data_IF_509149606964
#
_entry.id   IF_509149606964
#
_cell.length_a   1.000
_cell.length_b   1.000
_cell.length_c   1.000
_cell.angle_alpha   90.00
_cell.angle_beta   90.00
_cell.angle_gamma   90.00
#
_symmetry.space_group_name_H-M   'P 1'
#
loop_
_entity.id
_entity.type
_entity.pdbx_description
1 polymer ?
#
# COMPACT_ATOMS: atom_id res chain seq x y z
N UNK A 1 -15.51 41.09 -6.26
CA UNK A 1 -13.91 41.18 -5.64
C UNK A 1 -14.29 39.46 -5.85
N UNK A 2 -13.13 39.22 -6.56
CA UNK A 2 -12.54 37.47 -6.53
C UNK A 2 -11.54 37.00 -5.82
N UNK A 3 -12.26 36.24 -5.14
CA UNK A 3 -11.71 35.52 -3.83
C UNK A 3 -10.75 34.97 -4.62
N UNK A 4 -9.04 35.15 -4.19
CA UNK A 4 -8.10 34.82 -4.65
C UNK A 4 -8.01 33.72 -3.97
N UNK A 5 -8.36 32.50 -4.23
CA UNK A 5 -8.24 31.15 -3.39
C UNK A 5 -6.77 31.17 -3.52
N UNK A 6 -6.07 31.12 -2.20
CA UNK A 6 -4.76 30.40 -2.23
C UNK A 6 -3.96 29.04 -3.34
N UNK A 7 -3.37 28.73 -3.44
CA UNK A 7 -3.20 27.31 -4.21
C UNK A 7 -3.03 26.50 -3.17
N UNK A 8 -4.01 25.71 -3.01
CA UNK A 8 -4.36 24.59 -2.29
C UNK A 8 -3.10 23.76 -2.55
N UNK A 9 -2.23 23.80 -1.34
CA UNK A 9 -1.31 22.89 -1.39
C UNK A 9 -1.95 21.45 -0.12
N UNK A 10 -3.36 21.00 -0.77
CA UNK A 10 -3.95 20.85 -0.25
C UNK A 10 -4.25 19.29 -0.48
N UNK A 11 -3.22 18.41 -0.10
CA UNK A 11 -2.75 16.99 -0.85
C UNK A 11 -4.48 16.11 0.21
N UNK A 12 -4.82 15.06 -0.63
CA UNK A 12 -6.05 14.18 0.51
C UNK A 12 -5.46 14.20 1.40
N UNK A 13 -6.57 13.63 2.71
CA UNK A 13 -6.09 13.43 3.71
C UNK A 13 -7.07 12.24 3.77
N UNK A 14 -6.47 11.25 4.95
CA UNK A 14 -7.27 9.70 5.37
C UNK A 14 -7.23 9.65 6.38
N UNK A 15 -8.18 9.85 7.41
CA UNK A 15 -8.57 9.60 8.98
C UNK A 15 -8.58 8.23 9.19
N UNK A 16 -7.70 7.63 10.11
CA UNK A 16 -8.15 6.48 10.85
C UNK A 16 -9.03 6.39 11.97
N UNK A 17 -9.79 5.49 11.63
CA UNK A 17 -10.87 5.85 12.97
C UNK A 17 -11.26 4.41 13.87
N UNK A 18 -10.58 4.39 15.33
CA UNK A 18 -10.70 3.52 16.27
C UNK A 18 -11.92 2.76 16.22
N UNK A 19 -12.54 1.72 16.38
CA UNK A 19 -14.04 0.59 16.38
C UNK A 19 -14.03 0.93 17.24
N UNK A 20 -12.74 0.23 18.21
CA UNK A 20 -13.03 -0.15 19.96
C UNK A 20 -13.54 0.71 20.99
N UNK A 21 -13.32 2.54 20.42
CA UNK A 21 -14.08 3.06 21.35
C UNK A 21 -12.99 3.53 22.30
N UNK A 22 -11.55 3.19 22.29
CA UNK A 22 -10.69 3.37 23.05
C UNK A 22 -9.42 5.06 22.98
N UNK A 23 -10.01 5.67 21.60
CA UNK A 23 -8.99 6.85 20.86
C UNK A 23 -10.29 8.01 21.62
N UNK A 24 -9.62 9.36 21.50
CA UNK A 24 -10.51 10.00 21.63
C UNK A 24 -11.15 10.69 20.08
N UNK A 25 -12.78 10.61 20.43
CA UNK A 25 -13.71 11.08 19.20
C UNK A 25 -13.26 9.85 18.13
N UNK A 26 -12.72 8.63 18.76
CA UNK A 26 -12.64 7.47 17.73
C UNK A 26 -11.61 7.52 16.48
N UNK A 27 -10.74 8.55 16.77
CA UNK A 27 -9.73 9.33 15.62
C UNK A 27 -8.12 9.20 15.90
N UNK A 28 -8.15 7.90 15.71
CA UNK A 28 -6.49 7.39 15.98
C UNK A 28 -5.40 8.69 15.03
N UNK A 29 -5.63 8.67 13.98
CA UNK A 29 -4.49 9.48 12.84
C UNK A 29 -5.50 9.92 11.65
N UNK A 30 -4.86 11.27 11.59
CA UNK A 30 -4.52 11.70 10.22
C UNK A 30 -4.03 11.75 9.41
N UNK A 31 -3.48 10.78 8.32
CA UNK A 31 -2.54 10.48 7.11
C UNK A 31 -2.73 11.58 6.24
N UNK A 32 -2.14 12.23 5.82
CA UNK A 32 -2.20 13.53 4.76
C UNK A 32 -1.11 13.66 3.44
N UNK A 33 -1.01 14.43 2.46
CA UNK A 33 -0.07 14.55 1.46
C UNK A 33 -0.44 14.03 0.49
N UNK A 34 -1.66 13.13 0.37
CA UNK A 34 -1.81 12.13 -1.17
C UNK A 34 -2.12 13.14 -2.13
N UNK A 35 -1.26 12.83 -3.09
CA UNK A 35 -1.41 13.71 -4.18
C UNK A 35 -2.43 13.42 -5.51
N UNK A 36 -3.36 12.52 -5.09
CA UNK A 36 -4.93 12.37 -5.91
C UNK A 36 -5.38 11.28 -5.11
N UNK A 37 -6.76 11.70 -4.97
CA UNK A 37 -7.82 10.77 -3.91
C UNK A 37 -7.99 9.53 -4.68
N UNK A 38 -7.58 8.85 -6.03
CA UNK A 38 -7.29 7.29 -6.48
C UNK A 38 -6.33 6.70 -5.42
N UNK A 39 -5.05 7.48 -5.10
CA UNK A 39 -4.28 7.36 -4.09
C UNK A 39 -4.89 7.32 -2.73
N UNK A 40 -5.46 8.45 -2.11
CA UNK A 40 -6.13 8.09 -0.91
C UNK A 40 -7.15 7.04 -0.58
N UNK A 41 -8.09 6.46 -1.68
CA UNK A 41 -8.93 5.53 -1.53
C UNK A 41 -7.97 4.01 -1.84
N UNK A 42 -7.10 4.25 -2.29
CA UNK A 42 -5.86 3.13 -2.35
C UNK A 42 -5.93 2.53 -1.28
N UNK A 43 -5.16 3.74 -0.37
CA UNK A 43 -4.21 3.31 0.48
C UNK A 43 -5.37 3.33 1.70
N UNK A 44 -6.94 3.90 2.23
CA UNK A 44 -7.77 3.57 3.26
C UNK A 44 -8.31 2.25 2.67
N UNK A 45 -8.33 1.50 1.78
CA UNK A 45 -8.91 0.15 1.10
C UNK A 45 -8.01 -0.74 2.00
N UNK A 46 -6.37 -0.62 1.45
CA UNK A 46 -5.45 -1.18 1.83
C UNK A 46 -4.79 -1.07 2.93
N UNK A 47 -5.44 -0.07 4.01
CA UNK A 47 -4.91 -0.15 5.28
C UNK A 47 -6.37 -1.04 6.04
N UNK A 48 -7.72 -0.86 5.83
CA UNK A 48 -9.02 -1.35 6.34
C UNK A 48 -8.31 -2.58 5.75
N UNK A 49 -8.35 -3.26 4.64
CA UNK A 49 -7.97 -4.72 4.30
C UNK A 49 -6.64 -5.62 5.53
N UNK A 50 -6.06 -4.38 5.73
CA UNK A 50 -4.82 -5.05 6.60
C UNK A 50 -5.92 -5.48 8.71
N UNK A 51 -5.84 -3.97 8.62
CA UNK A 51 -6.98 -4.19 10.02
C UNK A 51 -7.87 -5.12 10.00
N UNK A 52 -8.83 -5.95 8.82
CA UNK A 52 -9.43 -7.09 9.31
C UNK A 52 -8.86 -8.21 9.27
N UNK A 53 -8.03 -8.37 8.39
CA UNK A 53 -7.13 -9.37 8.52
C UNK A 53 -6.69 -10.01 9.97
N UNK A 54 -5.72 -8.46 10.99
CA UNK A 54 -5.68 -8.94 12.45
C UNK A 54 -6.43 -9.33 13.12
N UNK A 55 -7.84 -9.13 12.54
CA UNK A 55 -8.56 -9.47 12.91
C UNK A 55 -9.23 -10.90 13.05
N UNK A 56 -8.33 -11.49 11.88
CA UNK A 56 -8.97 -12.73 11.79
C UNK A 56 -8.40 -13.90 12.29
N UNK A 57 -8.98 -14.65 12.84
CA UNK A 57 -8.68 -16.15 13.75
C UNK A 57 -8.54 -16.91 13.00
N UNK A 58 -7.82 -18.22 12.78
CA UNK A 58 -7.68 -19.34 11.95
C UNK A 58 -8.72 -20.02 12.27
N UNK A 59 -9.53 -20.56 11.09
CA UNK A 59 -10.75 -21.27 11.30
C UNK A 59 -11.85 -20.25 10.93
N UNK A 60 -11.81 -18.91 11.98
CA UNK A 60 -13.14 -18.05 12.21
C UNK A 60 -13.94 -17.94 10.66
N UNK A 61 -15.00 -17.91 11.08
CA UNK A 61 -15.80 -17.42 9.90
C UNK A 61 -16.21 -15.67 9.46
N UNK A 62 -16.93 -15.48 8.39
CA UNK A 62 -17.19 -14.36 7.72
C UNK A 62 -17.35 -13.14 9.10
N UNK A 63 -18.71 -13.72 9.69
CA UNK A 63 -19.27 -12.74 11.02
C UNK A 63 -18.29 -13.08 12.01
N UNK A 64 -17.71 -13.88 12.47
CA UNK A 64 -16.75 -13.88 13.71
C UNK A 64 -15.51 -12.61 13.22
N UNK A 65 -15.18 -12.70 12.19
CA UNK A 65 -13.95 -11.74 11.44
C UNK A 65 -14.66 -10.26 11.51
N UNK A 66 -15.66 -9.99 11.27
CA UNK A 66 -16.47 -8.62 11.26
C UNK A 66 -16.72 -8.40 12.59
N UNK A 67 -17.58 -9.34 13.47
CA UNK A 67 -17.64 -9.04 14.72
C UNK A 67 -16.05 -8.33 15.93
N UNK A 68 -15.09 -8.93 15.36
CA UNK A 68 -13.66 -9.02 15.90
C UNK A 68 -13.49 -7.28 15.36
N UNK A 69 -13.13 -7.22 13.99
CA UNK A 69 -12.79 -6.23 13.79
C UNK A 69 -13.48 -4.97 14.08
N UNK A 70 -15.23 -5.14 14.42
CA UNK A 70 -16.05 -4.18 14.51
C UNK A 70 -15.80 -3.49 16.03
N UNK A 71 -15.26 -4.49 17.04
CA UNK A 71 -14.83 -4.49 18.06
C UNK A 71 -13.59 -4.08 18.61
N UNK A 72 -12.58 -4.27 17.84
CA UNK A 72 -10.66 -3.75 18.21
C UNK A 72 -10.28 -3.88 16.71
N UNK A 73 -10.94 -3.14 15.41
CA UNK A 73 -10.73 -3.49 14.30
C UNK A 73 -10.52 -1.49 14.08
N UNK A 74 -9.83 -1.23 13.06
CA UNK A 74 -9.52 0.33 12.69
C UNK A 74 -10.12 0.57 11.72
N UNK A 75 -10.84 1.47 10.79
CA UNK A 75 -11.92 1.82 9.64
C UNK A 75 -10.75 2.96 9.49
N UNK A 76 -10.64 3.34 7.89
CA UNK A 76 -10.08 4.15 7.44
C UNK A 76 -11.28 4.86 6.52
N UNK A 77 -11.33 6.55 6.31
CA UNK A 77 -11.75 7.62 5.09
C UNK A 77 -11.12 8.57 5.04
N UNK A 78 -11.59 8.90 3.70
CA UNK A 78 -11.10 9.77 3.04
C UNK A 78 -11.58 11.27 3.26
N UNK A 79 -10.81 12.44 3.98
CA UNK A 79 -11.35 13.70 4.11
C UNK A 79 -11.93 14.63 2.96
N UNK A 80 -12.51 14.85 2.87
CA UNK A 80 -13.43 15.71 1.86
C UNK A 80 -13.54 15.54 0.79
N UNK A 81 -13.63 14.19 0.29
CA UNK A 81 -13.71 13.38 -0.99
C UNK A 81 -15.82 13.00 -0.77
N UNK A 82 -16.49 13.37 -0.01
CA UNK A 82 -18.00 13.56 0.10
C UNK A 82 -18.39 12.10 -0.33
N UNK A 83 -18.70 11.68 -1.58
CA UNK A 83 -19.43 10.68 -2.20
C UNK A 83 -18.41 9.76 -3.31
N UNK A 84 -17.34 10.92 -3.43
CA UNK A 84 -16.59 9.76 -4.13
C UNK A 84 -14.91 9.29 -3.63
N UNK A 85 -15.25 9.60 -1.96
CA UNK A 85 -14.29 8.50 -1.39
C UNK A 85 -14.71 7.77 -0.99
N UNK A 86 -13.51 6.26 -1.23
CA UNK A 86 -13.82 4.97 -0.74
C UNK A 86 -14.23 4.81 0.96
N UNK A 87 -15.55 4.05 0.57
CA UNK A 87 -15.78 3.55 1.95
C UNK A 87 -15.48 2.09 2.48
N UNK A 88 -15.08 1.76 3.79
CA UNK A 88 -15.03 0.26 3.99
C UNK A 88 -16.47 -0.62 3.56
N UNK A 89 -17.36 -0.16 3.75
CA UNK A 89 -18.61 -0.62 4.30
C UNK A 89 -19.84 -0.99 2.49
N UNK A 90 -18.72 -0.70 1.49
CA UNK A 90 -19.13 -1.24 0.43
C UNK A 90 -18.17 -2.62 0.16
N UNK A 91 -17.06 -2.70 0.49
CA UNK A 91 -16.44 -3.75 0.28
C UNK A 91 -16.06 -4.96 1.74
N UNK A 92 -16.62 -4.68 2.97
CA UNK A 92 -16.25 -5.40 4.07
C UNK A 92 -16.68 -6.81 3.82
N UNK A 93 -17.91 -7.46 3.14
CA UNK A 93 -18.95 -8.56 2.94
C UNK A 93 -17.35 -8.98 1.95
N UNK A 94 -16.64 -8.79 1.28
CA UNK A 94 -15.66 -9.55 0.57
C UNK A 94 -14.62 -9.63 1.58
N UNK A 95 -14.16 -8.53 2.37
CA UNK A 95 -12.89 -8.68 3.01
C UNK A 95 -13.09 -9.82 4.55
N UNK A 96 -14.61 -9.86 4.58
CA UNK A 96 -14.51 -10.78 5.93
C UNK A 96 -14.49 -12.06 5.51
N UNK A 97 -15.07 -12.41 3.96
CA UNK A 97 -15.25 -13.66 3.33
C UNK A 97 -14.17 -14.02 3.02
N UNK A 98 -13.49 -13.35 1.93
CA UNK A 98 -11.36 -13.80 1.43
C UNK A 98 -10.66 -13.20 2.50
N UNK A 99 -9.95 -14.45 2.60
CA UNK A 99 -8.53 -13.77 3.15
C UNK A 99 -7.57 -13.10 2.30
N UNK A 100 -7.04 -11.97 2.69
CA UNK A 100 -6.30 -10.94 1.72
C UNK A 100 -4.84 -11.34 1.68
N UNK A 101 -4.59 -11.51 0.11
CA UNK A 101 -3.01 -11.23 -0.16
C UNK A 101 -2.03 -10.27 0.49
N UNK A 102 -1.01 -10.42 0.40
CA UNK A 102 0.40 -9.76 0.97
C UNK A 102 0.14 -8.73 0.62
N UNK A 103 -0.11 -8.15 -0.62
CA UNK A 103 0.11 -7.08 -1.60
C UNK A 103 -0.95 -6.62 -1.46
N UNK A 104 -2.83 -6.89 -1.17
CA UNK A 104 -3.63 -6.29 -0.66
C UNK A 104 -3.54 -5.50 0.32
N UNK A 105 -2.87 -6.06 1.26
CA UNK A 105 -2.51 -5.21 3.17
C UNK A 105 -1.21 -4.69 3.05
N UNK A 106 -0.73 -4.33 1.75
CA UNK A 106 0.66 -3.58 1.80
C UNK A 106 0.24 -1.66 1.40
N UNK A 107 -0.48 -1.50 2.37
CA UNK A 107 -0.82 -0.08 2.55
C UNK A 107 0.53 0.98 2.92
N UNK A 108 1.55 0.35 3.30
CA UNK A 108 2.86 1.13 3.70
C UNK A 108 3.51 1.30 1.84
N UNK A 109 3.15 0.34 1.29
CA UNK A 109 3.64 1.16 -0.31
C UNK A 109 3.15 2.07 -0.62
N UNK A 110 1.94 2.69 0.08
CA UNK A 110 1.18 3.37 -0.66
C UNK A 110 1.19 4.25 0.63
N UNK A 111 2.08 4.57 1.53
CA UNK A 111 2.30 5.77 2.47
C UNK A 111 2.43 6.79 2.02
N UNK A 112 2.35 8.10 2.14
CA UNK A 112 2.83 8.72 1.52
C UNK A 112 3.87 9.40 2.37
N UNK A 113 4.26 9.37 3.34
CA UNK A 113 5.17 9.52 4.07
C UNK A 113 6.56 8.76 3.66
N UNK A 114 6.48 7.58 3.46
CA UNK A 114 7.43 6.69 2.84
C UNK A 114 7.77 7.68 1.51
N UNK A 115 7.23 8.43 0.39
CA UNK A 115 7.32 8.67 -0.64
C UNK A 115 7.99 10.28 -0.79
N UNK A 116 7.93 10.62 0.29
CA UNK A 116 8.49 11.87 0.86
C UNK A 116 10.02 11.90 0.94
N UNK A 117 10.42 10.90 1.57
CA UNK A 117 11.96 10.26 1.86
C UNK A 117 12.45 9.03 0.94
N UNK A 118 11.65 9.71 -0.44
CA UNK A 118 11.81 8.84 -1.41
C UNK A 118 12.58 9.61 -2.28
N UNK A 119 13.16 10.62 -2.44
CA UNK A 119 14.50 11.55 -3.21
C UNK A 119 15.82 11.18 -2.82
N UNK A 120 15.84 9.70 -2.97
CA UNK A 120 17.35 9.34 -2.53
C UNK A 120 17.34 7.71 -3.18
N UNK A 121 17.06 7.65 -4.12
CA UNK A 121 17.23 6.79 -4.55
C UNK A 121 18.55 7.06 -5.45
N UNK A 122 19.81 6.62 -4.55
CA UNK A 122 20.76 6.37 -5.31
C UNK A 122 20.70 5.37 -6.71
N UNK A 123 20.69 5.72 -7.51
CA UNK A 123 20.90 4.88 -8.52
C UNK A 123 22.78 5.32 -8.59
N UNK A 124 23.28 4.16 -8.43
CA UNK A 124 24.77 4.25 -8.84
C UNK A 124 24.73 3.90 -10.23
N UNK A 125 25.33 4.92 -10.81
CA UNK A 125 24.96 4.80 -12.19
C UNK A 125 25.83 3.61 -12.81
N UNK A 126 25.00 2.57 -13.86
CA UNK A 126 25.41 1.30 -14.32
C UNK A 126 26.46 2.28 -15.34
N UNK A 127 27.90 2.36 -15.21
CA UNK A 127 29.01 2.24 -15.87
C UNK A 127 28.91 1.56 -17.38
N UNK A 128 28.31 1.28 -18.57
CA UNK A 128 28.83 0.76 -19.74
C UNK A 128 30.02 1.10 -20.38
N UNK A 129 30.71 0.33 -21.22
CA UNK A 129 31.64 0.34 -21.39
C UNK A 129 31.90 -0.89 -22.24
N UNK A 130 31.43 -0.90 -23.14
CA UNK A 130 31.76 -1.72 -24.39
C UNK A 130 32.16 -3.15 -24.96
N UNK A 131 31.46 -3.87 -25.68
CA UNK A 131 32.12 -4.88 -25.96
C UNK A 131 32.84 -4.88 -27.64
N UNK A 132 33.51 -5.68 -27.40
CA UNK A 132 34.33 -5.76 -28.66
C UNK A 132 34.73 -7.80 -28.77
N UNK A 133 33.80 -8.02 -29.50
CA UNK A 133 33.71 -9.28 -30.24
C UNK A 133 34.71 -9.54 -31.01
N UNK A 134 35.92 -10.46 -30.74
CA UNK A 134 36.38 -10.92 -32.33
C UNK A 134 36.84 -12.51 -32.15
N UNK A 135 36.28 -12.49 -33.02
CA UNK A 135 35.99 -14.32 -33.13
C UNK A 135 37.50 -15.13 -33.42
N UNK A 136 37.95 -16.14 -32.97
CA UNK A 136 38.91 -17.05 -33.56
C UNK A 136 38.61 -18.18 -32.16
N UNK A 137 38.01 -19.42 -33.43
CA UNK A 137 37.80 -20.89 -33.19
C UNK A 137 38.81 -21.65 -33.06
N UNK A 138 38.97 -22.63 -32.10
CA UNK A 138 40.44 -23.56 -32.65
C UNK A 138 39.55 -24.18 -31.18
N UNK A 139 38.58 -25.43 -31.28
CA UNK A 139 38.83 -27.19 -31.15
C UNK A 139 39.29 -27.74 -29.73
N UNK A 140 38.33 -28.34 -28.79
CA UNK A 140 38.50 -29.67 -28.15
C UNK A 140 39.44 -30.13 -27.14
N UNK A 141 38.82 -30.12 -25.93
CA UNK A 141 40.31 -30.93 -25.27
C UNK A 141 39.71 -32.57 -24.90
N UNK A 142 40.52 -33.14 -25.70
CA UNK A 142 40.12 -34.90 -25.58
C UNK A 142 41.22 -35.76 -26.48
N UNK A 143 42.65 -35.57 -25.70
CA UNK A 143 43.74 -36.19 -25.85
C UNK A 143 43.67 -37.24 -25.19
N UNK A 144 43.19 -38.59 -25.48
CA UNK A 144 43.21 -40.06 -25.40
C UNK A 144 44.17 -40.10 -26.09
N UNK A 145 45.22 -41.16 -25.14
CA UNK A 145 46.14 -42.18 -25.29
C UNK A 145 48.14 -42.24 -25.53
N UNK A 146 48.60 -42.80 -24.73
CA UNK A 146 49.33 -43.75 -25.26
C UNK A 146 50.69 -43.15 -25.96
N UNK A 147 51.99 -43.29 -25.22
CA UNK A 147 52.72 -44.33 -25.34
C UNK A 147 53.89 -44.38 -24.32
#
# INVERSE_FOLDING_TARGET
>A
MSETEAPQEQGWKVRILDLSGGAEDNIVEEVGVFHDLAHANAFARAYVRDSVERCRTPGASAKDVLDTWTSFGEDAVVIDAEDDGWRSANELDDFTATPATPMERDWRMLDPRRLVDGEDILLEDEEDAGAEEDDTDTFDPGLHNLH
#
